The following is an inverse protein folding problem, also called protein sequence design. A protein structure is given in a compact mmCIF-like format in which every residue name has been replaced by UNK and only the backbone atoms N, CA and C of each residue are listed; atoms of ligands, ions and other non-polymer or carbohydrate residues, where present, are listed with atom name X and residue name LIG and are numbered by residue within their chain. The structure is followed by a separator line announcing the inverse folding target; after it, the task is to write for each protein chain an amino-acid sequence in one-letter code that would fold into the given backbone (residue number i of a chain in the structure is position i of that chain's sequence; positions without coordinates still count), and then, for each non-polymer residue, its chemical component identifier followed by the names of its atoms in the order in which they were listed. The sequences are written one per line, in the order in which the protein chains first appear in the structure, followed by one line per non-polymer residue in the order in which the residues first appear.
data_IF_835922390658
#
_entry.id   IF_835922390658
#
_cell.length_a   1.000
_cell.length_b   1.000
_cell.length_c   1.000
_cell.angle_alpha   90.00
_cell.angle_beta   90.00
_cell.angle_gamma   90.00
#
_symmetry.space_group_name_H-M   'P 1'
#
loop_
_entity.id
_entity.type
_entity.pdbx_description
1 polymer ?
#
# COMPACT_ATOMS: atom_id res chain seq x y z
N UNK A 1 -0.75 -4.60 3.65
CA UNK A 1 -1.04 -5.41 4.75
C UNK A 1 -1.60 -6.44 4.43
N UNK A 2 -2.96 -6.79 4.24
CA UNK A 2 -3.24 -7.76 3.90
C UNK A 2 -2.41 -9.34 3.04
N UNK A 3 -1.66 -8.83 2.45
CA UNK A 3 -0.96 -9.38 1.30
C UNK A 3 0.28 -9.96 2.17
N UNK A 4 0.71 -9.43 3.20
CA UNK A 4 2.04 -10.46 4.68
C UNK A 4 0.87 -10.99 5.40
N UNK A 5 -0.21 -10.73 5.51
CA UNK A 5 -0.63 -11.45 7.05
C UNK A 5 -2.47 -12.69 6.55
N UNK A 6 -2.36 -12.87 4.85
CA UNK A 6 -3.35 -13.27 4.24
C UNK A 6 -5.03 -12.60 4.30
N UNK A 7 -5.90 -12.86 3.53
CA UNK A 7 -7.13 -12.70 3.39
C UNK A 7 -7.35 -12.51 4.06
N UNK A 8 -7.43 -14.03 4.95
CA UNK A 8 -8.60 -14.90 6.30
C UNK A 8 -8.23 -13.53 7.33
N UNK A 9 -7.33 -13.03 7.24
CA UNK A 9 -6.69 -12.02 8.64
C UNK A 9 -7.22 -10.67 8.36
N UNK A 10 -7.30 -10.18 6.82
CA UNK A 10 -7.30 -8.96 7.05
C UNK A 10 -7.78 -8.61 5.68
N UNK A 11 -8.80 -8.35 5.17
CA UNK A 11 -9.38 -7.81 3.60
C UNK A 11 -9.07 -6.04 3.95
N UNK A 12 -8.70 -5.77 2.84
CA UNK A 12 -8.19 -4.19 2.24
C UNK A 12 -8.78 -4.07 0.66
N UNK A 13 -9.66 -3.14 0.76
CA UNK A 13 -9.55 -2.33 -0.84
C UNK A 13 -8.77 -1.28 -1.36
N UNK A 14 -8.01 -0.91 -0.62
CA UNK A 14 -6.75 0.45 -1.19
C UNK A 14 -5.60 -0.40 -0.97
N UNK A 15 -5.03 0.27 -2.29
CA UNK A 15 -3.62 -0.40 -2.51
C UNK A 15 -2.83 0.75 -1.73
N UNK A 16 -2.08 1.45 -1.33
CA UNK A 16 -1.06 1.83 -1.05
C UNK A 16 0.18 1.69 -1.32
N UNK A 17 0.83 2.57 -2.51
CA UNK A 17 1.67 2.67 -3.51
C UNK A 17 2.98 3.63 -2.99
N UNK A 18 4.58 3.54 -3.34
CA UNK A 18 5.55 4.71 -3.54
C UNK A 18 5.84 4.78 -5.07
N UNK A 19 6.29 5.92 -5.32
CA UNK A 19 6.90 6.15 -6.80
C UNK A 19 8.25 6.35 -6.22
N UNK A 20 9.16 5.89 -6.86
CA UNK A 20 10.50 6.54 -6.65
C UNK A 20 11.15 6.98 -7.89
N UNK A 21 11.95 8.32 -7.97
CA UNK A 21 12.69 8.73 -9.17
C UNK A 21 12.01 9.69 -10.38
N UNK A 22 10.28 9.85 -10.08
CA UNK A 22 9.72 10.06 -10.56
C UNK A 22 8.75 11.33 -9.99
N UNK A 23 8.82 12.45 -10.76
CA UNK A 23 7.67 13.59 -10.35
C UNK A 23 6.27 13.50 -10.42
N UNK A 24 5.62 13.23 -9.29
CA UNK A 24 3.93 12.97 -9.15
C UNK A 24 3.53 14.24 -9.76
N UNK A 25 2.97 14.01 -10.55
CA UNK A 25 1.70 14.62 -11.33
C UNK A 25 0.71 14.26 -11.36
N UNK A 26 -0.86 14.98 -11.33
CA UNK A 26 -1.97 14.12 -12.11
C UNK A 26 -1.98 13.99 -13.50
N UNK A 27 -1.26 14.54 -14.66
CA UNK A 27 -0.98 14.16 -15.62
C UNK A 27 -0.48 13.07 -16.16
N UNK A 28 0.86 13.05 -15.44
CA UNK A 28 1.79 12.04 -15.35
C UNK A 28 0.97 10.62 -14.43
N UNK A 29 0.53 10.46 -13.32
CA UNK A 29 -0.10 9.28 -12.79
C UNK A 29 -1.45 8.79 -13.68
N UNK A 30 -2.26 10.01 -14.03
CA UNK A 30 -3.48 9.81 -15.36
C UNK A 30 -2.61 8.97 -16.42
N UNK A 31 -1.89 9.25 -17.13
CA UNK A 31 -1.04 8.48 -18.24
C UNK A 31 -0.67 7.20 -18.08
N UNK A 32 -0.32 7.04 -16.74
CA UNK A 32 0.35 5.38 -16.56
C UNK A 32 -1.02 4.44 -15.79
N UNK A 33 -2.13 5.18 -15.33
CA UNK A 33 -3.12 4.01 -14.89
C UNK A 33 -3.79 4.03 -16.24
N UNK A 34 -3.95 4.91 -17.20
CA UNK A 34 -4.53 4.57 -18.74
C UNK A 34 -4.19 3.51 -19.39
N UNK A 35 -2.39 3.47 -19.35
CA UNK A 35 -1.89 2.41 -19.83
C UNK A 35 -2.00 1.22 -19.11
N UNK A 36 -1.76 0.87 -18.05
CA UNK A 36 -1.85 0.39 -16.79
C UNK A 36 -3.37 -0.78 -17.10
N UNK A 37 -4.54 -0.11 -17.43
CA UNK A 37 -5.99 -0.38 -17.33
C UNK A 37 -6.02 -0.94 -18.73
N UNK A 38 -5.29 -0.33 -19.73
CA UNK A 38 -5.15 -1.26 -20.67
C UNK A 38 -4.63 -2.30 -21.47
N UNK A 39 -3.76 -3.16 -20.59
CA UNK A 39 -3.40 -4.11 -20.65
C UNK A 39 -3.98 -5.14 -20.56
N UNK A 40 -4.23 -6.06 -21.44
CA UNK A 40 -5.32 -7.10 -21.64
C UNK A 40 -5.01 -8.37 -20.80
N UNK A 41 -5.55 -8.92 -19.97
CA UNK A 41 -5.32 -9.84 -18.98
C UNK A 41 -6.40 -10.84 -19.41
N UNK A 42 -5.93 -12.54 -19.42
CA UNK A 42 -7.31 -12.89 -19.67
C UNK A 42 -7.88 -14.08 -18.92
N UNK A 43 -8.29 -12.76 -17.94
CA UNK A 43 -9.48 -12.71 -16.66
C UNK A 43 -10.93 -12.03 -16.65
N UNK A 44 -11.39 -11.76 -17.61
CA UNK A 44 -12.56 -10.96 -18.15
C UNK A 44 -12.77 -9.34 -17.56
N UNK A 45 -11.68 -9.29 -16.77
CA UNK A 45 -12.03 -7.93 -15.81
C UNK A 45 -11.94 -7.04 -16.51
N UNK A 46 -12.50 -5.62 -16.71
CA UNK A 46 -11.86 -4.38 -16.97
C UNK A 46 -11.50 -3.47 -16.18
N UNK A 47 -10.59 -2.83 -16.42
CA UNK A 47 -10.51 -1.72 -15.30
C UNK A 47 -10.57 -0.18 -16.22
N UNK A 48 -11.19 1.01 -15.08
CA UNK A 48 -11.32 2.10 -15.86
C UNK A 48 -11.14 3.14 -14.60
N UNK A 49 -10.26 4.23 -15.28
CA UNK A 49 -9.73 5.06 -14.38
C UNK A 49 -10.98 6.15 -14.29
N UNK A 50 -11.28 6.32 -12.97
CA UNK A 50 -12.66 6.81 -12.54
C UNK A 50 -12.35 8.61 -12.31
N UNK A 51 -10.79 8.87 -11.43
CA UNK A 51 -10.14 10.00 -11.70
C UNK A 51 -8.52 9.99 -10.71
N UNK A 52 -8.60 11.55 -10.46
CA UNK A 52 -7.41 11.22 -9.82
C UNK A 52 -7.72 13.01 -8.88
N UNK A 53 -7.32 12.49 -7.31
CA UNK A 53 -7.40 13.84 -6.60
C UNK A 53 -5.99 13.65 -5.48
N UNK A 54 -6.15 14.70 -5.34
CA UNK A 54 -4.70 15.00 -3.80
C UNK A 54 -5.40 14.64 -2.80
N UNK A 55 -4.41 13.51 -1.90
CA UNK A 55 -4.78 12.79 -0.88
C UNK A 55 -4.65 14.06 0.63
N UNK A 56 -4.10 15.14 0.37
CA UNK A 56 -3.63 15.80 1.36
C UNK A 56 -3.36 17.12 0.79
N UNK A 57 -4.15 18.11 0.89
CA UNK A 57 -3.64 20.30 0.36
C UNK A 57 -2.41 20.35 1.05
N UNK A 58 -2.53 20.10 2.23
CA UNK A 58 -2.13 20.55 3.54
C UNK A 58 -0.22 19.84 4.05
N UNK A 59 0.05 18.99 3.43
CA UNK A 59 1.15 17.88 4.17
C UNK A 59 2.48 18.24 2.92
N UNK A 60 3.45 18.26 3.78
CA UNK A 60 5.07 18.11 3.35
C UNK A 60 5.15 17.40 1.56
N UNK A 61 4.49 16.09 1.65
CA UNK A 61 4.63 15.07 0.72
C UNK A 61 3.16 14.78 0.36
N UNK A 62 3.71 15.14 -0.74
CA UNK A 62 1.93 15.71 -1.97
C UNK A 62 1.70 13.54 -2.39
N UNK A 63 0.56 13.44 -2.26
CA UNK A 63 0.04 11.65 -2.38
C UNK A 63 -1.25 12.36 -3.31
N UNK A 64 -0.80 11.39 -4.34
CA UNK A 64 -2.09 11.75 -5.15
C UNK A 64 -3.33 9.77 -5.07
N UNK A 65 -4.76 10.29 -5.22
CA UNK A 65 -5.38 9.02 -5.14
C UNK A 65 -6.08 8.83 -6.53
N UNK A 66 -5.75 7.65 -7.16
CA UNK A 66 -6.37 7.39 -8.39
C UNK A 66 -7.77 6.32 -7.87
N UNK A 67 -8.89 6.88 -8.16
CA UNK A 67 -9.84 6.49 -8.29
C UNK A 67 -10.72 5.24 -9.43
N UNK A 68 -10.40 3.91 -9.24
CA UNK A 68 -10.53 3.17 -10.36
C UNK A 68 -11.81 2.11 -9.87
N UNK A 69 -12.35 1.69 -11.27
CA UNK A 69 -13.57 0.68 -11.24
C UNK A 69 -12.88 -0.58 -11.82
N UNK A 70 -13.57 -1.83 -11.10
CA UNK A 70 -13.12 -2.88 -11.29
C UNK A 70 -14.85 -3.56 -12.42
N UNK A 71 -15.04 -3.83 -13.91
CA UNK A 71 -16.04 -4.15 -14.50
C UNK A 71 -15.28 -5.71 -14.75
N UNK A 72 -16.38 -6.70 -14.07
CA UNK A 72 -16.80 -7.73 -14.31
C UNK A 72 -18.21 -8.05 -14.28
N UNK A 73 -19.26 -8.33 -15.62
CA UNK A 73 -20.08 -7.85 -15.73
C UNK A 73 -21.24 -9.20 -15.06
N UNK A 74 -22.13 -9.51 -14.31
CA UNK A 74 -22.75 -7.76 -13.73
C UNK A 74 -22.20 -7.23 -12.51
N UNK A 75 -21.24 -7.58 -12.12
CA UNK A 75 -20.22 -7.12 -10.99
C UNK A 75 -19.97 -5.60 -11.44
N UNK A 76 -19.14 -4.65 -10.36
CA UNK A 76 -18.78 -3.82 -10.62
C UNK A 76 -17.90 -3.60 -9.36
N UNK A 77 -16.80 -3.05 -9.32
CA UNK A 77 -16.30 -2.57 -7.90
C UNK A 77 -15.30 -1.94 -7.65
N UNK A 78 -15.78 -0.51 -6.81
CA UNK A 78 -14.61 0.35 -6.96
C UNK A 78 -13.33 0.16 -6.01
N UNK A 79 -12.40 0.63 -7.00
CA UNK A 79 -10.84 0.38 -5.64
C UNK A 79 -9.98 2.21 -5.78
N UNK A 80 -9.15 2.02 -5.10
CA UNK A 80 -8.27 2.90 -4.62
C UNK A 80 -7.01 2.83 -4.66
N UNK A 81 -5.98 3.48 -5.16
CA UNK A 81 -4.51 3.51 -5.19
C UNK A 81 -4.16 4.51 -4.60
N UNK A 82 -3.93 4.72 -3.56
CA UNK A 82 -2.98 5.93 -3.19
C UNK A 82 -1.55 6.12 -3.13
N UNK A 83 -1.19 7.04 -3.85
CA UNK A 83 0.36 7.00 -5.02
C UNK A 83 1.33 8.13 -3.66
N UNK A 84 2.15 7.61 -3.00
CA UNK A 84 3.21 9.00 -2.37
C UNK A 84 4.31 8.64 -3.05
N UNK A 85 4.84 9.77 -2.32
CA UNK A 85 6.57 10.06 -3.18
C UNK A 85 7.67 10.27 -1.79
N UNK A 86 8.80 10.21 -1.81
CA UNK A 86 9.99 10.27 -0.93
C UNK A 86 9.54 9.34 0.57
N UNK A 87 8.75 8.21 0.17
CA UNK A 87 8.54 7.51 1.67
C UNK A 87 10.24 6.79 1.79
N UNK A 88 10.77 6.42 3.33
CA UNK A 88 11.80 6.08 3.68
C UNK A 88 11.71 4.76 3.71
N UNK A 89 12.03 3.41 3.23
CA UNK A 89 12.06 3.02 3.41
C UNK A 89 13.48 1.56 3.69
N UNK A 90 13.20 1.35 4.88
CA UNK A 90 14.28 0.77 5.43
C UNK A 90 15.12 -0.78 6.01
N UNK A 91 16.13 -1.38 5.61
CA UNK A 91 16.75 -0.37 4.54
C UNK A 91 16.88 -0.48 3.32
N UNK A 92 15.48 -1.03 2.38
CA UNK A 92 15.44 -0.86 1.39
C UNK A 92 13.60 -2.30 1.08
N UNK A 93 13.44 -1.71 -0.01
CA UNK A 93 12.24 -2.50 -0.65
C UNK A 93 12.75 -3.90 -0.90
N UNK A 94 11.98 -5.01 -0.31
CA UNK A 94 12.23 -6.72 -0.85
C UNK A 94 10.96 -7.14 -1.96
N UNK A 95 11.43 -7.88 -2.84
CA UNK A 95 11.14 -8.57 -3.54
C UNK A 95 9.95 -9.44 -2.76
N UNK A 96 8.41 -9.16 -3.30
CA UNK A 96 7.66 -9.98 -2.40
C UNK A 96 7.11 -10.55 -3.31
N UNK A 97 6.99 -12.23 -3.37
CA UNK A 97 5.97 -13.07 -3.84
C UNK A 97 4.18 -13.47 -3.53
N UNK A 98 3.56 -12.62 -4.07
CA UNK A 98 1.94 -13.10 -3.84
C UNK A 98 1.50 -14.14 -4.51
N UNK A 99 0.75 -15.13 -4.17
CA UNK A 99 -0.03 -16.29 -4.49
C UNK A 99 -1.60 -15.36 -4.58
N UNK A 100 -1.85 -15.92 -5.98
CA UNK A 100 -3.26 -15.67 -6.26
C UNK A 100 -3.94 -16.56 -5.66
N UNK A 101 -5.21 -16.18 -5.63
CA UNK A 101 -6.49 -16.56 -4.68
C UNK A 101 -7.42 -17.60 -5.63
N UNK A 102 -7.35 -17.80 -6.65
CA UNK A 102 -8.16 -18.38 -7.49
C UNK A 102 -7.36 -19.67 -7.93
N UNK A 103 -6.07 -19.47 -8.48
CA UNK A 103 -5.00 -19.98 -8.89
C UNK A 103 -3.75 -20.31 -8.19
N UNK A 104 -2.99 -21.70 -9.16
CA UNK A 104 -1.56 -21.66 -8.93
C UNK A 104 -0.30 -20.30 -9.11
N UNK A 105 -1.31 -19.22 -9.67
CA UNK A 105 0.22 -18.56 -10.18
C UNK A 105 0.60 -17.43 -8.94
N UNK A 106 1.56 -16.82 -9.18
CA UNK A 106 2.52 -15.95 -8.12
C UNK A 106 2.83 -14.89 -8.98
N UNK A 107 2.49 -13.45 -8.50
CA UNK A 107 3.11 -12.33 -8.90
C UNK A 107 4.31 -12.03 -7.72
N UNK A 108 5.57 -11.49 -8.43
CA UNK A 108 6.43 -10.75 -7.77
C UNK A 108 6.24 -9.28 -7.58
N UNK A 109 6.16 -8.61 -6.46
CA UNK A 109 6.06 -6.83 -6.75
C UNK A 109 7.10 -6.49 -5.36
N UNK A 110 7.64 -5.42 -6.05
CA UNK A 110 8.71 -4.45 -4.72
C UNK A 110 7.25 -4.12 -4.00
N UNK A 111 7.99 -4.59 -2.46
CA UNK A 111 6.85 -4.12 -1.37
C UNK A 111 8.23 -3.50 -0.52
N UNK A 112 6.80 -2.99 0.59
CA UNK A 112 7.70 -2.58 1.72
C UNK A 112 8.17 -4.10 2.85
N UNK A 113 9.59 -3.85 3.15
CA UNK A 113 9.87 -5.09 4.31
C UNK A 113 8.78 -5.16 5.86
N UNK A 114 9.34 -5.81 6.90
CA UNK A 114 8.12 -5.94 7.58
C UNK A 114 8.27 -4.46 8.62
N UNK A 115 9.93 -4.29 8.44
CA UNK A 115 10.20 -3.38 9.92
C UNK A 115 9.54 -2.00 9.35
N UNK A 116 9.72 -1.56 8.21
CA UNK A 116 9.19 -0.23 7.65
C UNK A 116 7.78 -0.25 7.79
N UNK A 117 7.28 -1.62 7.57
CA UNK A 117 5.80 -1.24 7.73
C UNK A 117 4.88 -1.17 9.13
N UNK A 118 5.90 -1.83 10.28
CA UNK A 118 5.68 -1.67 11.67
C UNK A 118 5.99 -0.41 11.79
N UNK A 119 7.02 0.05 11.21
CA UNK A 119 7.44 1.28 11.58
C UNK A 119 6.50 2.80 11.15
N UNK A 120 6.06 2.87 10.10
CA UNK A 120 4.92 3.10 9.78
C UNK A 120 3.46 3.25 10.68
N UNK A 121 3.05 2.22 11.23
CA UNK A 121 2.17 2.06 11.96
C UNK A 121 2.19 2.52 13.48
N UNK A 122 3.27 2.02 13.65
CA UNK A 122 3.68 2.62 15.45
C UNK A 122 3.95 3.88 15.33
N UNK A 123 4.40 4.69 14.22
CA UNK A 123 4.85 6.53 14.03
C UNK A 123 3.27 6.34 13.90
N UNK A 124 2.09 6.14 13.04
CA UNK A 124 0.95 6.73 12.87
C UNK A 124 0.25 6.51 14.39
N UNK A 125 0.18 5.47 15.54
CA UNK A 125 -0.31 5.15 16.63
C UNK A 125 0.09 6.28 17.68
N UNK A 126 1.33 6.63 17.50
CA UNK A 126 2.53 7.47 18.75
C UNK A 126 2.06 9.04 18.14
N UNK A 127 2.34 9.41 16.86
CA UNK A 127 1.49 10.78 16.51
C UNK A 127 0.39 10.95 16.77
N UNK A 128 -0.52 10.22 16.59
CA UNK A 128 -2.05 10.53 16.94
C UNK A 128 -2.55 10.48 18.18
N UNK A 129 -1.96 10.05 19.16
CA UNK A 129 -1.61 9.60 20.81
C UNK A 129 -3.15 9.34 20.74
N UNK A 130 -3.58 9.82 22.33
CA UNK A 130 -5.66 9.36 22.33
C UNK A 130 -6.83 9.61 21.64
N UNK A 131 -5.72 10.58 20.39
CA UNK A 131 -6.42 11.17 19.65
C UNK A 131 -6.66 10.23 17.91
N UNK A 132 -6.10 9.19 18.22
CA UNK A 132 -6.11 7.93 17.43
C UNK A 132 -7.38 7.27 17.13
N UNK A 133 -8.10 7.46 16.14
CA UNK A 133 -9.73 7.42 15.84
C UNK A 133 -9.64 6.16 14.55
N UNK A 134 -8.26 5.80 14.16
CA UNK A 134 -7.71 4.18 13.64
C UNK A 134 -7.88 3.11 14.47
N UNK A 135 -8.61 2.11 14.93
CA UNK A 135 -8.35 0.75 15.64
C UNK A 135 -7.68 0.20 14.90
N UNK A 136 -7.60 0.21 13.45
CA UNK A 136 -7.14 -0.82 12.49
C UNK A 136 -5.30 -0.87 12.93
N UNK A 137 -4.94 -0.03 12.62
CA UNK A 137 -2.90 0.10 13.05
C UNK A 137 -3.02 -0.70 14.49
N UNK A 138 -3.81 -0.33 15.13
CA UNK A 138 -3.07 -1.24 16.52
C UNK A 138 -3.55 -2.99 16.27
N UNK A 139 -4.84 -3.40 15.61
CA UNK A 139 -4.89 -4.57 14.74
C UNK A 139 -3.92 -4.65 13.92
N UNK A 140 -3.52 -4.08 13.20
CA UNK A 140 -2.74 -4.44 12.17
C UNK A 140 -0.98 -4.47 12.93
N UNK A 141 -0.85 -3.99 13.58
CA UNK A 141 0.63 -3.76 14.80
C UNK A 141 0.39 -5.35 15.18
N UNK A 142 -0.53 -5.74 16.25
CA UNK A 142 -0.50 -6.73 16.94
C UNK A 142 -0.74 -8.12 15.65
N UNK A 143 -1.51 -7.92 14.83
CA UNK A 143 -1.45 -9.35 13.78
C UNK A 143 0.15 -9.47 13.03
N UNK A 144 0.57 -8.70 12.83
CA UNK A 144 1.91 -8.23 12.19
C UNK A 144 3.11 -9.01 13.11
N UNK A 145 2.90 -8.23 14.36
CA UNK A 145 3.91 -9.20 15.29
C UNK A 145 3.66 -10.18 15.70
N UNK A 146 2.11 -11.18 15.93
CA UNK A 146 2.03 -12.28 16.15
C UNK A 146 1.79 -13.54 15.10
N UNK A 147 1.88 -12.92 13.66
CA UNK A 147 2.42 -13.72 12.85
C UNK A 147 3.77 -13.81 12.14
N UNK A 148 4.47 -12.71 11.80
CA UNK A 148 5.42 -12.31 11.53
C UNK A 148 6.89 -11.80 12.33
N UNK A 149 6.22 -11.37 13.98
CA UNK A 149 7.59 -11.02 14.84
C UNK A 149 8.78 -11.61 15.07
N UNK A 150 9.08 -12.88 14.98
CA UNK A 150 10.07 -13.96 15.13
C UNK A 150 11.04 -13.44 14.09
N UNK A 151 10.10 -12.83 12.60
CA UNK A 151 11.56 -12.93 11.29
C UNK A 151 11.86 -10.56 11.19
N UNK A 152 11.32 -10.20 12.20
CA UNK A 152 10.93 -8.94 12.57
C UNK A 152 12.71 -8.48 13.12
N UNK A 153 13.82 -8.16 12.51
CA UNK A 153 15.23 -7.68 13.15
C UNK A 153 14.86 -6.26 13.78
N UNK A 154 14.93 -6.01 15.04
CA UNK A 154 14.93 -4.96 16.18
C UNK A 154 15.95 -3.72 15.56
N UNK A 155 16.55 -3.96 15.34
CA UNK A 155 17.91 -2.93 14.91
C UNK A 155 17.43 -2.06 14.25
N UNK A 156 17.08 -3.04 12.87
CA UNK A 156 16.36 -2.27 11.38
C UNK A 156 14.68 -1.62 11.79
N UNK A 157 14.17 -2.14 12.76
CA UNK A 157 12.82 -1.75 12.73
C UNK A 157 13.15 -0.26 13.81
N UNK A 158 13.89 -0.49 14.45
CA UNK A 158 14.22 1.09 15.56
C UNK A 158 14.69 1.77 13.97
N UNK A 159 15.74 1.84 13.54
CA UNK A 159 16.15 2.50 12.12
C UNK A 159 15.24 3.00 11.69
N UNK A 160 14.16 1.87 11.10
CA UNK A 160 13.20 2.60 10.38
C UNK A 160 12.44 3.27 10.97
N UNK A 161 11.96 3.54 12.63
CA UNK A 161 11.22 4.09 13.00
C UNK A 161 11.98 5.37 13.22
N UNK A 162 12.91 5.46 13.46
CA UNK A 162 13.69 6.41 13.66
C UNK A 162 13.85 7.92 12.18
N UNK A 163 13.96 6.89 11.25
CA UNK A 163 13.50 7.44 9.73
C UNK A 163 12.21 7.92 9.24
N UNK A 164 11.28 7.37 9.74
CA UNK A 164 10.00 7.98 9.72
C UNK A 164 9.34 8.62 10.84
N UNK A 165 10.10 9.52 11.50
CA UNK A 165 9.53 10.86 12.51
C UNK A 165 10.32 11.50 12.20
N UNK A 166 11.72 11.82 11.08
CA UNK A 166 12.35 12.98 10.71
C UNK A 166 11.33 13.54 9.77
#
# INVERSE_FOLDING_TARGET
MSAIVGLDTRATMDLDTTIKGFTLTHEAVLSIFKDVCAVQIDDDVQFEVMGVADIRETDDYPGIRVSLKANYPPISVPLTVDITTGDMITPREIEYTFSMLFDDRTISVLAYNLETVLAEKLEAVLSRNIANTRPRDYYDIYILYALRGAECDKATLRRALERTTE
#
